data_IF_643472820986
#
_entry.id   IF_643472820986
#
_cell.length_a   1.000
_cell.length_b   1.000
_cell.length_c   1.000
_cell.angle_alpha   90.00
_cell.angle_beta   90.00
_cell.angle_gamma   90.00
#
_symmetry.space_group_name_H-M   'P 1'
#
loop_
_entity.id
_entity.type
_entity.pdbx_description
1 polymer ?
#
# COMPACT_ATOMS: atom_id res chain seq x y z
N UNK A 1 8.09 -2.78 -18.37
CA UNK A 1 7.07 -3.52 -17.77
C UNK A 1 8.01 -5.10 -16.88
N UNK A 2 8.40 -4.61 -15.50
CA UNK A 2 9.39 -5.77 -14.88
C UNK A 2 7.99 -7.20 -14.60
N UNK A 3 8.16 -8.15 -15.66
CA UNK A 3 7.20 -9.11 -14.96
C UNK A 3 8.21 -10.26 -13.70
N UNK A 4 7.98 -9.83 -12.45
CA UNK A 4 9.19 -10.20 -11.42
C UNK A 4 7.71 -10.89 -10.63
N UNK A 5 7.42 -12.25 -10.33
CA UNK A 5 6.56 -13.08 -9.47
C UNK A 5 6.63 -11.55 -8.02
N UNK A 6 7.75 -11.48 -7.60
CA UNK A 6 7.56 -10.85 -6.49
C UNK A 6 8.20 -9.76 -6.43
N UNK A 7 7.55 -8.60 -6.06
CA UNK A 7 8.56 -7.27 -6.33
C UNK A 7 8.86 -6.63 -4.49
N UNK A 8 9.69 -6.61 -4.07
CA UNK A 8 10.25 -5.85 -2.62
C UNK A 8 10.59 -4.48 -3.04
N UNK A 9 10.73 -3.78 -2.47
CA UNK A 9 10.84 -2.22 -2.42
C UNK A 9 10.90 -1.55 -1.14
N UNK A 10 12.02 -0.88 -0.51
CA UNK A 10 12.63 -0.12 0.82
C UNK A 10 12.78 0.96 0.24
N UNK A 11 12.18 2.19 0.67
CA UNK A 11 12.89 3.35 0.55
C UNK A 11 12.31 4.08 1.63
N UNK A 12 13.22 5.16 1.65
CA UNK A 12 13.81 6.69 2.50
C UNK A 12 13.79 7.44 1.56
N UNK A 13 12.65 8.61 1.17
CA UNK A 13 12.63 9.16 -0.27
C UNK A 13 11.27 10.55 1.15
N UNK A 14 11.37 11.59 0.12
CA UNK A 14 10.05 12.62 0.43
C UNK A 14 9.04 12.13 -0.14
N UNK A 15 9.06 11.31 -1.17
CA UNK A 15 7.34 10.74 -1.19
C UNK A 15 8.18 9.15 -2.15
N UNK A 16 7.06 8.32 -2.24
CA UNK A 16 7.19 7.26 -3.16
C UNK A 16 5.94 6.68 -3.88
N UNK A 17 6.05 6.83 -4.89
CA UNK A 17 4.90 6.16 -6.12
C UNK A 17 5.15 4.94 -6.37
N UNK A 18 4.28 4.34 -6.35
CA UNK A 18 4.64 2.60 -6.80
C UNK A 18 3.70 1.98 -7.64
N UNK A 19 3.76 2.05 -8.73
CA UNK A 19 2.92 1.15 -10.17
C UNK A 19 3.38 -0.31 -10.13
N UNK A 20 2.74 -1.41 -9.70
CA UNK A 20 3.24 -2.54 -10.00
C UNK A 20 2.25 -3.03 -10.94
N UNK A 21 3.15 -4.14 -11.52
CA UNK A 21 2.20 -5.42 -12.01
C UNK A 21 2.60 -6.51 -11.38
N UNK A 22 2.35 -7.29 -10.16
CA UNK A 22 3.36 -8.31 -9.73
C UNK A 22 2.50 -9.44 -8.69
N UNK A 23 2.31 -10.60 -9.13
CA UNK A 23 1.32 -11.09 -7.79
C UNK A 23 1.49 -11.21 -7.01
N UNK A 24 2.58 -10.78 -6.26
CA UNK A 24 2.94 -10.05 -4.80
C UNK A 24 3.84 -8.66 -4.97
N UNK A 25 3.30 -8.14 -4.07
CA UNK A 25 4.33 -6.42 -3.22
C UNK A 25 4.30 -6.61 -2.39
N UNK A 26 5.41 -6.29 -1.53
CA UNK A 26 6.50 -5.69 -0.46
C UNK A 26 6.82 -4.78 -0.39
N UNK A 27 6.34 -4.13 -0.27
CA UNK A 27 6.53 -2.42 0.59
C UNK A 27 6.87 -2.04 1.49
N UNK A 28 8.32 -1.18 2.06
CA UNK A 28 8.70 -0.97 3.48
C UNK A 28 8.89 0.72 3.03
N UNK A 29 8.47 1.71 3.79
CA UNK A 29 8.70 3.10 3.12
C UNK A 29 8.57 3.88 4.40
N UNK A 30 9.66 4.44 4.80
CA UNK A 30 9.81 5.96 5.34
C UNK A 30 9.60 7.45 4.85
N UNK A 31 8.51 7.84 4.68
CA UNK A 31 8.54 9.13 4.07
C UNK A 31 7.41 9.91 4.22
N UNK A 32 7.38 11.22 4.08
CA UNK A 32 6.11 12.31 3.63
C UNK A 32 4.65 11.84 3.54
N UNK A 33 5.01 11.07 2.09
CA UNK A 33 4.28 10.62 1.44
C UNK A 33 4.22 9.17 0.79
N UNK A 34 2.87 7.81 0.57
CA UNK A 34 3.42 7.09 -0.26
C UNK A 34 1.71 6.93 -0.87
N UNK A 35 2.01 6.38 -2.28
CA UNK A 35 1.13 5.91 -3.39
C UNK A 35 1.39 5.27 -3.90
N UNK A 36 0.41 3.82 -3.82
CA UNK A 36 0.09 2.38 -4.25
C UNK A 36 -0.69 2.52 -5.32
N UNK A 37 -0.35 2.20 -6.73
CA UNK A 37 -1.42 1.64 -7.66
C UNK A 37 -1.12 0.13 -7.85
N UNK A 38 -1.73 -0.62 -7.49
CA UNK A 38 -1.68 -2.60 -7.51
C UNK A 38 -2.50 -3.22 -7.90
N UNK A 39 -2.60 -4.19 -9.15
CA UNK A 39 -3.67 -4.61 -9.31
C UNK A 39 -2.52 -6.48 -9.68
N UNK A 40 -3.29 -7.37 -9.04
CA UNK A 40 -3.29 -8.80 -8.55
C UNK A 40 -2.78 -9.18 -7.03
N UNK A 41 -2.88 -10.54 -6.95
CA UNK A 41 -3.26 -11.40 -5.62
C UNK A 41 -2.95 -10.91 -4.56
N UNK A 42 -2.12 -10.34 -4.11
CA UNK A 42 -1.60 -9.97 -2.53
C UNK A 42 -0.58 -8.81 -2.34
N UNK A 43 -1.08 -7.38 -1.62
CA UNK A 43 -0.07 -6.72 -1.08
C UNK A 43 0.20 -6.44 -0.21
N UNK A 44 1.19 -5.92 0.51
CA UNK A 44 1.90 -6.04 1.78
C UNK A 44 2.28 -4.56 2.16
N UNK A 45 1.77 -3.66 3.01
CA UNK A 45 2.64 -2.29 2.67
C UNK A 45 2.72 -2.00 4.13
N UNK A 46 3.89 -1.86 4.38
CA UNK A 46 4.32 -1.31 5.69
C UNK A 46 5.59 0.07 5.33
N UNK A 47 4.19 0.81 6.15
CA UNK A 47 4.55 2.74 6.13
C UNK A 47 4.39 3.53 7.21
N UNK A 48 5.47 3.88 7.60
CA UNK A 48 5.71 5.74 8.41
C UNK A 48 5.61 6.99 7.88
N UNK A 49 4.21 7.63 7.71
CA UNK A 49 4.11 8.53 6.66
C UNK A 49 3.11 9.74 7.51
N UNK A 50 3.39 10.90 7.37
CA UNK A 50 2.00 11.52 7.02
C UNK A 50 0.62 11.26 6.71
N UNK A 51 0.71 10.58 5.28
CA UNK A 51 -0.08 10.43 4.10
C UNK A 51 0.09 8.93 3.61
N UNK A 52 -0.65 7.86 3.13
CA UNK A 52 -0.80 6.99 2.60
C UNK A 52 -2.11 7.02 1.71
N UNK A 53 -1.21 6.67 0.46
CA UNK A 53 -2.91 6.31 -0.58
C UNK A 53 -2.84 5.28 -0.82
N UNK A 54 -3.74 4.20 -1.34
CA UNK A 54 -3.32 2.59 -1.97
C UNK A 54 -4.99 2.20 -2.27
N UNK A 55 -4.72 2.17 -3.47
CA UNK A 55 -5.64 1.96 -4.50
C UNK A 55 -5.40 0.51 -4.83
N UNK A 56 -6.13 -0.48 -4.51
CA UNK A 56 -5.82 -1.77 -5.40
C UNK A 56 -7.12 -2.94 -5.83
N UNK A 57 -6.56 -3.52 -7.05
CA UNK A 57 -7.54 -4.60 -7.08
C UNK A 57 -6.88 -5.94 -7.26
N UNK A 58 -7.13 -6.76 -6.18
CA UNK A 58 -6.67 -7.84 -5.60
C UNK A 58 -7.33 -9.40 -4.63
N UNK A 59 -7.27 -10.37 -4.63
CA UNK A 59 -7.69 -11.25 -3.85
C UNK A 59 -7.22 -10.67 -2.29
N UNK A 60 -6.03 -10.29 -1.65
CA UNK A 60 -6.08 -9.74 -0.40
C UNK A 60 -4.88 -8.24 -0.17
N UNK A 61 -5.33 -7.58 0.35
CA UNK A 61 -4.35 -6.32 0.71
C UNK A 61 -4.18 -6.20 2.46
N UNK A 62 -2.94 -6.34 2.70
CA UNK A 62 -2.35 -6.07 4.33
C UNK A 62 -1.60 -4.46 4.34
N UNK A 63 -2.30 -4.12 5.56
CA UNK A 63 -1.73 -2.37 5.43
C UNK A 63 -1.90 -2.41 6.94
N UNK A 64 0.03 -2.39 7.25
CA UNK A 64 0.55 -1.42 8.55
C UNK A 64 0.77 -0.05 8.62
N UNK A 65 0.09 0.92 9.17
CA UNK A 65 0.31 2.24 8.83
C UNK A 65 0.49 3.00 9.79
N UNK A 66 1.64 3.78 10.03
CA UNK A 66 1.77 4.58 11.31
C UNK A 66 1.40 6.15 10.69
N UNK A 67 0.41 6.76 10.75
CA UNK A 67 0.18 8.13 9.62
C UNK A 67 -1.40 9.07 10.67
N UNK A 68 -0.94 10.49 10.31
CA UNK A 68 -2.43 11.36 10.57
C UNK A 68 -3.30 10.89 9.30
N UNK A 69 -3.45 10.27 8.61
CA UNK A 69 -4.11 10.28 7.51
C UNK A 69 -3.82 8.76 6.51
N UNK A 70 -5.17 7.80 6.00
CA UNK A 70 -5.40 6.96 4.89
C UNK A 70 -6.21 6.97 4.50
N UNK A 71 -6.14 6.71 3.48
CA UNK A 71 -6.78 6.55 2.09
C UNK A 71 -6.82 5.19 1.41
N UNK A 72 -8.06 4.36 1.39
CA UNK A 72 -7.48 3.17 0.90
C UNK A 72 -9.11 2.99 0.09
N UNK A 73 -8.92 2.71 -1.11
CA UNK A 73 -9.91 2.35 -2.03
C UNK A 73 -9.53 0.79 -2.76
N UNK A 74 -10.53 -0.73 -2.29
CA UNK A 74 -9.55 -1.62 -2.33
C UNK A 74 -10.70 -2.54 -3.17
N UNK A 75 -10.82 -3.18 -4.19
CA UNK A 75 -11.57 -4.07 -4.94
C UNK A 75 -11.34 -5.77 -4.71
N UNK A 76 -11.79 -6.04 -3.81
CA UNK A 76 -11.16 -7.03 -2.85
C UNK A 76 -11.90 -8.04 -2.04
N UNK A 77 -11.77 -9.31 -2.03
CA UNK A 77 -12.35 -9.73 -1.27
C UNK A 77 -12.07 -9.90 0.43
N UNK A 78 -10.61 -9.72 0.51
CA UNK A 78 -10.27 -10.15 2.07
C UNK A 78 -9.22 -8.52 2.54
N UNK A 79 -9.21 -7.61 3.20
CA UNK A 79 -8.43 -6.69 3.77
C UNK A 79 -8.46 -7.10 5.32
N UNK A 80 -6.93 -6.67 5.40
CA UNK A 80 -6.15 -6.68 6.80
C UNK A 80 -5.73 -5.37 7.29
N UNK A 81 -6.41 -4.86 8.00
CA UNK A 81 -5.93 -2.87 8.53
C UNK A 81 -5.39 -3.01 9.40
N UNK A 82 -4.43 -2.51 10.08
CA UNK A 82 -4.04 -1.60 11.66
C UNK A 82 -3.06 -0.80 11.26
N UNK A 83 -4.12 0.65 10.97
CA UNK A 83 -3.94 1.96 10.90
C UNK A 83 -3.35 2.82 12.39
N UNK A 84 -2.51 3.44 12.84
CA UNK A 84 -2.73 4.31 14.07
C UNK A 84 -2.50 5.46 13.15
N UNK A 85 -3.71 5.97 12.83
CA UNK A 85 -4.36 7.47 12.28
C UNK A 85 -4.99 8.45 13.10
N UNK A 86 -5.31 9.41 12.82
CA UNK A 86 -6.50 10.32 13.10
C UNK A 86 -7.52 10.51 12.13
N UNK A 87 -6.81 10.11 10.53
CA UNK A 87 -8.63 9.75 9.87
C UNK A 87 -8.00 8.40 9.37
N UNK A 88 -9.14 7.86 8.86
CA UNK A 88 -8.88 6.51 8.25
C UNK A 88 -10.32 6.75 7.10
N UNK A 89 -10.31 6.11 5.64
CA UNK A 89 -11.41 6.62 4.84
C UNK A 89 -10.93 5.06 3.97
N UNK A 90 -12.02 4.13 4.03
CA UNK A 90 -12.20 2.98 3.81
C UNK A 90 -13.60 3.11 2.58
N UNK A 91 -12.90 2.25 1.37
CA UNK A 91 -13.88 2.29 0.26
C UNK A 91 -13.45 0.43 -0.36
N UNK A 92 -14.92 -0.03 -0.52
CA UNK A 92 -14.36 -0.89 -0.70
C UNK A 92 -15.53 -1.55 -2.14
#
# INVERSE_FOLDING_TARGET
LSITPTLYLLSISPTVYLLSISPTVHLLSITPTVYLLSIYPTVYLLSISPTVYLLSITPTVYLLSITPTVYLLSITPTVYLLSISQQFIYYQ
#
